data_IF_903772349593
#
_entry.id   IF_903772349593
#
_cell.length_a   1.000
_cell.length_b   1.000
_cell.length_c   1.000
_cell.angle_alpha   90.00
_cell.angle_beta   90.00
_cell.angle_gamma   90.00
#
_symmetry.space_group_name_H-M   'P 1'
#
loop_
_entity.id
_entity.type
_entity.pdbx_description
1 polymer ?
#
# COMPACT_ATOMS: atom_id res chain seq x y z
N UNK A 1 41.98 14.73 -24.15
CA UNK A 1 40.56 14.10 -24.58
C UNK A 1 40.52 13.93 -26.12
N UNK A 2 39.99 12.55 -26.93
CA UNK A 2 39.52 12.75 -27.94
C UNK A 2 38.08 13.34 -28.54
N UNK A 3 37.69 14.57 -29.48
CA UNK A 3 36.96 14.75 -29.77
C UNK A 3 35.67 14.65 -30.67
N UNK A 4 35.72 13.58 -31.10
CA UNK A 4 34.98 12.57 -31.91
C UNK A 4 35.10 11.45 -31.65
N UNK A 5 33.99 10.60 -32.17
CA UNK A 5 34.25 9.10 -32.09
C UNK A 5 34.08 8.51 -33.62
N UNK A 6 34.89 7.89 -33.58
CA UNK A 6 35.58 7.15 -35.04
C UNK A 6 34.99 5.50 -35.31
N UNK A 7 34.21 5.88 -36.20
CA UNK A 7 33.67 4.14 -36.28
C UNK A 7 34.81 4.31 -37.78
N UNK A 8 35.13 2.99 -38.10
CA UNK A 8 35.86 2.10 -39.04
C UNK A 8 35.16 0.43 -39.08
N UNK A 9 34.68 0.47 -40.64
CA UNK A 9 34.40 -0.71 -41.02
C UNK A 9 33.43 -1.48 -40.43
N UNK A 10 32.49 -0.75 -40.04
CA UNK A 10 30.97 -1.40 -39.20
C UNK A 10 30.26 -2.02 -40.45
N UNK A 11 29.81 -3.33 -40.30
CA UNK A 11 29.46 -4.44 -41.01
C UNK A 11 28.43 -4.98 -40.49
N UNK A 12 27.93 -4.48 -39.35
CA UNK A 12 26.77 -5.40 -38.88
C UNK A 12 25.69 -4.88 -39.74
N UNK A 13 25.14 -6.43 -39.67
CA UNK A 13 23.96 -6.35 -40.37
C UNK A 13 23.81 -6.01 -42.30
N UNK A 14 23.15 -4.89 -42.43
CA UNK A 14 23.16 -4.86 -43.82
C UNK A 14 24.21 -3.48 -44.21
N UNK A 15 24.81 -2.95 -43.01
CA UNK A 15 25.97 -1.79 -43.16
C UNK A 15 27.35 -2.49 -43.92
N UNK A 16 27.51 -1.56 -45.02
CA UNK A 16 28.67 -1.66 -46.10
C UNK A 16 29.84 -1.72 -45.68
N UNK A 17 30.51 -1.88 -44.70
CA UNK A 17 32.11 -1.78 -44.62
C UNK A 17 32.13 -0.31 -43.93
N UNK A 18 31.31 0.53 -43.62
CA UNK A 18 31.25 1.85 -43.47
C UNK A 18 31.80 2.28 -42.61
N UNK A 19 33.07 3.92 -42.47
CA UNK A 19 33.59 4.17 -41.60
C UNK A 19 33.18 5.69 -41.36
N UNK A 20 32.32 6.08 -40.19
CA UNK A 20 31.50 7.50 -39.98
C UNK A 20 32.61 8.01 -38.83
N UNK A 21 32.57 9.36 -38.88
CA UNK A 21 32.93 10.09 -37.79
C UNK A 21 31.89 10.95 -36.83
N UNK A 22 31.51 10.88 -35.78
CA UNK A 22 30.31 11.63 -34.83
C UNK A 22 31.28 12.96 -33.86
N UNK A 23 30.65 13.85 -33.69
CA UNK A 23 31.26 14.80 -33.13
C UNK A 23 30.80 14.41 -31.56
N UNK A 24 31.38 14.38 -30.67
CA UNK A 24 30.77 14.19 -29.14
C UNK A 24 30.42 15.52 -28.66
N UNK A 25 29.93 15.46 -27.50
CA UNK A 25 28.98 16.48 -26.95
C UNK A 25 28.21 16.93 -27.71
N UNK A 26 27.12 16.68 -28.80
CA UNK A 26 26.36 17.17 -29.56
C UNK A 26 25.32 16.42 -29.75
N UNK A 27 24.60 17.25 -29.89
CA UNK A 27 22.76 15.90 -30.31
C UNK A 27 22.61 15.80 -31.88
N UNK A 28 23.58 14.65 -31.77
CA UNK A 28 23.71 13.89 -33.27
C UNK A 28 22.45 13.27 -33.86
N UNK A 29 21.81 13.46 -34.83
CA UNK A 29 20.73 12.54 -35.27
C UNK A 29 21.11 11.77 -36.45
N UNK A 30 20.79 10.28 -36.31
CA UNK A 30 21.08 9.56 -37.24
C UNK A 30 19.68 9.30 -38.57
N UNK A 31 19.84 10.07 -39.84
CA UNK A 31 18.38 9.82 -40.17
C UNK A 31 18.71 8.81 -41.82
N UNK A 32 17.35 8.78 -42.17
CA UNK A 32 17.54 7.53 -43.24
C UNK A 32 15.96 6.80 -43.69
N UNK A 33 16.31 6.14 -45.19
CA UNK A 33 14.99 6.01 -44.96
C UNK A 33 14.69 4.18 -44.38
N UNK A 34 13.56 4.06 -43.98
CA UNK A 34 13.64 2.21 -43.04
C UNK A 34 13.97 0.90 -43.76
N UNK A 35 14.95 0.27 -42.57
CA UNK A 35 15.98 -0.57 -43.79
C UNK A 35 17.12 -0.10 -43.80
N UNK A 36 17.53 0.96 -43.59
CA UNK A 36 18.57 1.32 -44.35
C UNK A 36 19.82 1.81 -43.32
N UNK A 37 20.05 0.88 -42.21
CA UNK A 37 21.16 0.05 -41.37
C UNK A 37 20.99 1.67 -40.01
N UNK A 38 20.23 2.48 -39.91
CA UNK A 38 20.28 3.60 -38.85
C UNK A 38 20.62 2.48 -37.64
N UNK A 39 19.57 1.31 -37.34
CA UNK A 39 19.78 0.44 -35.81
C UNK A 39 20.87 0.28 -36.48
N UNK A 40 21.54 -0.62 -37.14
CA UNK A 40 22.49 -1.52 -37.26
C UNK A 40 23.76 -0.77 -36.54
N UNK A 41 23.93 0.96 -36.66
CA UNK A 41 25.08 1.78 -36.33
C UNK A 41 24.99 2.31 -35.46
N UNK A 42 23.65 2.86 -34.95
CA UNK A 42 23.50 3.33 -33.75
C UNK A 42 23.16 2.32 -32.21
N UNK A 43 22.30 1.46 -32.40
CA UNK A 43 22.30 0.32 -31.24
C UNK A 43 23.23 -0.94 -31.60
N UNK A 44 22.95 -1.53 -32.66
CA UNK A 44 24.23 -3.11 -33.00
C UNK A 44 25.27 -2.60 -33.21
N UNK A 45 26.05 -1.44 -33.27
CA UNK A 45 27.69 -1.73 -33.65
C UNK A 45 27.79 -0.46 -32.50
N UNK A 46 27.54 1.33 -32.16
CA UNK A 46 28.10 1.42 -31.47
C UNK A 46 27.97 1.44 -29.86
N UNK A 47 26.37 1.29 -29.59
CA UNK A 47 25.90 1.26 -28.30
C UNK A 47 26.21 0.05 -27.66
N UNK A 48 25.77 -1.18 -28.58
CA UNK A 48 26.43 -2.27 -28.46
C UNK A 48 28.22 -2.42 -27.72
N UNK A 49 29.30 -1.76 -28.35
CA UNK A 49 30.39 -1.97 -28.40
C UNK A 49 30.48 -1.03 -26.91
N UNK A 50 29.88 0.48 -26.82
CA UNK A 50 29.99 0.84 -25.93
C UNK A 50 29.20 0.36 -24.40
N UNK A 51 28.42 -0.46 -24.14
CA UNK A 51 27.81 -1.23 -23.30
C UNK A 51 28.79 -2.65 -23.33
N UNK A 52 29.12 -3.06 -24.26
CA UNK A 52 30.50 -4.23 -23.95
C UNK A 52 31.98 -3.95 -23.26
N UNK A 53 32.33 -2.55 -23.60
CA UNK A 53 33.90 -2.21 -23.30
C UNK A 53 33.17 -2.00 -21.98
N UNK A 54 32.77 -1.15 -21.45
CA UNK A 54 31.96 -0.74 -20.00
C UNK A 54 31.60 -1.83 -19.37
N UNK A 55 31.04 -3.35 -19.35
CA UNK A 55 30.73 -3.88 -19.25
C UNK A 55 31.79 -4.90 -18.23
N UNK A 56 32.63 -5.27 -19.52
CA UNK A 56 34.29 -5.69 -19.56
C UNK A 56 35.33 -4.92 -18.46
N UNK A 57 34.65 -3.85 -18.06
CA UNK A 57 35.38 -3.22 -16.76
C UNK A 57 35.51 -4.10 -15.20
N UNK A 58 34.18 -4.30 -15.26
CA UNK A 58 33.33 -4.52 -14.44
C UNK A 58 34.24 -6.28 -14.28
N UNK A 59 34.05 -6.31 -12.58
CA UNK A 59 34.73 -7.39 -11.93
C UNK A 59 33.93 -8.75 -12.61
N UNK A 60 34.96 -10.11 -12.56
CA UNK A 60 34.77 -11.20 -13.00
C UNK A 60 32.92 -11.84 -12.46
N UNK A 61 32.58 -11.46 -11.33
CA UNK A 61 31.39 -11.78 -10.68
C UNK A 61 29.96 -10.84 -11.45
N UNK A 62 30.87 -9.69 -11.43
CA UNK A 62 29.69 -8.90 -12.16
C UNK A 62 29.17 -9.26 -12.96
N UNK A 63 30.37 -9.76 -14.20
CA UNK A 63 29.61 -10.01 -15.68
C UNK A 63 28.60 -11.13 -15.68
N UNK A 64 28.62 -12.08 -14.87
CA UNK A 64 27.31 -13.08 -14.56
C UNK A 64 26.41 -12.72 -14.98
N UNK A 65 25.91 -11.79 -14.20
CA UNK A 65 24.48 -10.64 -13.86
C UNK A 65 23.73 -10.01 -14.94
N UNK A 66 25.10 -9.52 -16.17
CA UNK A 66 24.52 -8.55 -17.14
C UNK A 66 25.11 -9.09 -18.40
N UNK A 67 24.02 -8.87 -19.18
CA UNK A 67 24.22 -9.19 -20.86
C UNK A 67 24.76 -8.94 -21.31
N UNK A 68 25.72 -10.19 -21.95
CA UNK A 68 27.03 -10.16 -22.12
C UNK A 68 26.62 -9.82 -24.02
N UNK A 69 26.54 -8.58 -24.05
CA UNK A 69 26.38 -8.22 -25.61
C UNK A 69 27.32 -8.97 -26.84
N UNK A 70 27.29 -9.64 -27.71
CA UNK A 70 28.13 -10.00 -29.02
C UNK A 70 29.04 -8.95 -29.39
N UNK A 71 30.08 -9.47 -29.40
CA UNK A 71 30.95 -8.06 -29.86
C UNK A 71 30.64 -7.75 -31.53
N UNK A 72 29.69 -6.23 -31.68
CA UNK A 72 29.75 -6.23 -33.24
C UNK A 72 30.43 -6.54 -34.17
N UNK A 73 30.23 -6.80 -35.49
CA UNK A 73 30.81 -6.85 -36.53
C UNK A 73 31.68 -5.17 -37.23
N UNK A 74 32.86 -4.91 -36.19
CA UNK A 74 33.75 -3.49 -36.80
C UNK A 74 35.11 -3.89 -36.53
N UNK A 75 35.74 -2.66 -37.25
CA UNK A 75 37.21 -3.31 -37.28
C UNK A 75 37.21 -2.54 -36.02
N UNK A 76 37.64 -1.00 -35.59
CA UNK A 76 37.38 -0.74 -34.70
C UNK A 76 36.99 1.00 -34.21
N UNK A 77 36.82 0.85 -32.98
CA UNK A 77 35.67 2.26 -32.36
C UNK A 77 36.66 3.39 -31.74
N UNK A 78 37.12 4.58 -31.78
CA UNK A 78 37.48 5.30 -30.79
C UNK A 78 36.84 6.35 -30.67
N UNK A 79 36.94 6.71 -29.30
CA UNK A 79 36.54 7.43 -28.64
C UNK A 79 34.77 7.51 -27.94
N UNK A 80 34.76 6.14 -27.98
CA UNK A 80 33.56 5.78 -27.33
C UNK A 80 33.82 5.83 -25.71
N UNK A 81 32.45 6.58 -25.51
CA UNK A 81 31.70 6.17 -23.87
C UNK A 81 31.25 5.20 -23.55
N UNK A 82 30.93 4.74 -22.38
CA UNK A 82 29.97 4.13 -21.86
C UNK A 82 28.42 4.62 -22.31
N UNK A 83 27.56 3.80 -22.79
CA UNK A 83 26.65 4.12 -23.65
C UNK A 83 25.34 3.51 -22.90
N UNK A 84 24.10 4.22 -22.93
CA UNK A 84 22.97 4.35 -22.39
C UNK A 84 22.17 3.81 -23.84
N UNK A 85 21.14 3.35 -23.78
CA UNK A 85 19.84 2.94 -25.10
C UNK A 85 19.08 3.25 -24.27
N UNK A 86 17.84 4.24 -24.82
CA UNK A 86 16.86 4.86 -24.56
C UNK A 86 15.66 3.74 -25.50
N UNK A 87 14.80 2.72 -25.24
CA UNK A 87 14.63 2.25 -26.26
C UNK A 87 12.94 2.16 -26.15
N UNK A 88 11.97 2.40 -26.54
CA UNK A 88 10.62 1.83 -26.67
C UNK A 88 10.39 0.30 -26.57
N UNK A 89 11.04 -0.26 -25.95
CA UNK A 89 10.86 -1.91 -25.38
C UNK A 89 10.40 -1.13 -24.30
N UNK A 90 9.00 -2.11 -24.24
CA UNK A 90 8.05 -2.59 -23.19
C UNK A 90 8.51 -3.29 -21.77
N UNK A 91 8.53 -2.08 -20.71
CA UNK A 91 8.92 -2.42 -19.35
C UNK A 91 8.57 -3.88 -19.02
N UNK A 92 9.25 -4.30 -18.58
CA UNK A 92 8.78 -5.39 -17.23
C UNK A 92 7.07 -5.61 -17.33
N UNK A 93 6.51 -6.47 -17.42
CA UNK A 93 4.79 -6.36 -17.61
C UNK A 93 4.72 -6.60 -16.01
N UNK A 94 5.22 -6.22 -15.08
CA UNK A 94 4.79 -6.88 -13.45
C UNK A 94 3.80 -6.44 -12.90
N UNK A 95 2.94 -7.59 -12.40
CA UNK A 95 1.71 -6.43 -12.19
C UNK A 95 1.88 -5.76 -10.60
N UNK A 96 3.23 -5.84 -10.34
CA UNK A 96 3.65 -4.75 -8.95
C UNK A 96 4.72 -3.38 -9.58
N UNK A 97 4.59 -3.44 -10.89
CA UNK A 97 5.07 -2.41 -11.17
C UNK A 97 4.27 -1.18 -11.60
N UNK A 98 5.23 0.12 -10.87
CA UNK A 98 3.96 0.94 -11.21
C UNK A 98 5.17 2.79 -11.78
N UNK A 99 4.77 3.63 -12.18
CA UNK A 99 5.62 4.87 -12.29
C UNK A 99 6.35 5.18 -11.35
N UNK A 100 5.55 5.12 -10.40
CA UNK A 100 6.55 5.40 -8.87
C UNK A 100 7.71 4.50 -8.69
N UNK A 101 7.60 3.21 -8.81
CA UNK A 101 8.40 2.28 -8.62
C UNK A 101 9.55 2.08 -9.84
N UNK A 102 9.31 2.44 -10.90
CA UNK A 102 10.25 2.65 -12.32
C UNK A 102 11.40 4.25 -11.42
N UNK A 103 10.63 5.36 -11.39
CA UNK A 103 10.90 6.35 -11.00
C UNK A 103 11.96 6.36 -9.83
N UNK A 104 11.54 5.05 -9.11
CA UNK A 104 12.26 5.08 -7.56
C UNK A 104 11.53 6.21 -6.82
N UNK A 105 10.72 7.29 -7.22
CA UNK A 105 9.83 8.65 -6.78
C UNK A 105 9.40 7.56 -5.23
N UNK A 106 8.98 6.00 -5.48
CA UNK A 106 7.87 5.96 -4.02
C UNK A 106 9.09 4.98 -3.14
N UNK A 107 10.07 5.10 -3.56
CA UNK A 107 11.25 4.58 -2.39
C UNK A 107 11.68 5.84 -1.71
N UNK A 108 11.24 7.17 -2.38
CA UNK A 108 12.29 8.16 -1.47
C UNK A 108 10.62 8.94 -0.54
N UNK A 109 9.66 8.35 -1.01
CA UNK A 109 8.09 8.29 0.10
C UNK A 109 8.26 7.14 0.95
N UNK A 110 8.57 6.09 0.80
CA UNK A 110 8.42 5.11 1.69
C UNK A 110 9.39 5.69 2.97
N UNK A 111 10.57 6.18 2.54
CA UNK A 111 11.68 6.93 3.52
C UNK A 111 11.15 8.05 4.26
N UNK A 112 10.45 9.18 3.33
CA UNK A 112 10.04 10.23 3.83
C UNK A 112 8.44 9.56 4.65
N UNK A 113 7.72 8.94 4.54
CA UNK A 113 6.62 8.57 5.16
C UNK A 113 6.93 7.93 6.89
N UNK A 114 7.81 6.93 6.69
CA UNK A 114 8.51 6.45 7.56
C UNK A 114 8.88 7.10 8.71
N UNK A 115 9.57 8.39 8.30
CA UNK A 115 10.83 8.60 8.94
C UNK A 115 9.91 10.07 9.64
N UNK A 116 8.85 10.96 8.87
CA UNK A 116 8.44 12.24 9.44
C UNK A 116 6.82 11.65 9.30
N UNK A 117 6.41 10.45 9.00
CA UNK A 117 4.79 10.55 9.08
C UNK A 117 4.45 10.42 10.42
N UNK A 118 2.80 11.16 10.48
CA UNK A 118 2.37 11.21 11.27
C UNK A 118 0.98 10.26 11.13
N UNK A 119 1.20 8.52 12.13
CA UNK A 119 0.23 7.68 12.15
C UNK A 119 -0.94 8.47 12.58
N UNK A 120 -2.09 7.53 11.83
CA UNK A 120 -3.72 7.91 12.62
C UNK A 120 -3.91 6.02 12.71
N UNK A 121 -5.19 6.45 13.29
CA UNK A 121 -6.23 4.89 13.46
C UNK A 121 -6.18 4.82 12.50
N UNK A 122 -6.75 3.55 11.89
CA UNK A 122 -7.25 3.26 10.70
C UNK A 122 -9.28 3.45 10.85
N UNK A 123 -9.16 3.14 12.08
CA UNK A 123 -10.57 2.85 12.47
C UNK A 123 -11.39 4.33 13.19
N UNK A 124 -10.39 5.16 13.83
CA UNK A 124 -11.14 6.20 14.17
C UNK A 124 -10.53 7.24 13.89
N UNK A 125 -9.59 7.05 12.86
CA UNK A 125 -8.55 8.60 12.46
C UNK A 125 -8.34 9.52 13.54
N UNK A 126 -7.80 8.80 14.55
CA UNK A 126 -7.41 9.82 16.15
C UNK A 126 -5.74 9.56 15.65
N UNK A 127 -5.02 10.63 15.75
CA UNK A 127 -3.67 10.52 15.59
C UNK A 127 -2.99 9.48 17.07
N UNK A 128 -2.02 8.20 16.13
CA UNK A 128 -1.14 8.12 17.32
C UNK A 128 -0.17 8.16 17.29
N UNK A 129 0.72 8.52 18.52
CA UNK A 129 1.85 8.87 18.93
C UNK A 129 2.29 8.24 19.94
N UNK A 130 3.78 7.68 19.58
CA UNK A 130 4.44 7.09 21.06
C UNK A 130 5.00 8.40 21.27
N UNK A 131 5.17 8.45 22.91
CA UNK A 131 5.70 9.02 24.00
C UNK A 131 6.22 8.33 24.83
N UNK A 132 7.67 8.66 24.82
CA UNK A 132 8.06 8.44 26.16
C UNK A 132 8.16 8.53 27.64
N UNK A 133 8.08 7.87 28.74
CA UNK A 133 7.43 8.37 29.51
C UNK A 133 8.02 9.60 30.07
N UNK A 134 9.00 10.45 29.85
CA UNK A 134 9.51 11.40 30.19
C UNK A 134 8.70 12.26 29.54
N UNK A 135 8.45 12.32 28.30
CA UNK A 135 7.54 13.22 27.19
C UNK A 135 6.50 13.68 27.62
N UNK A 136 5.60 12.06 28.40
CA UNK A 136 4.40 12.42 28.80
C UNK A 136 4.29 12.79 30.25
N UNK A 137 5.56 12.90 30.70
CA UNK A 137 5.76 13.73 32.20
C UNK A 137 5.70 15.33 31.78
N UNK A 138 6.54 15.42 30.77
CA UNK A 138 6.71 16.94 30.50
C UNK A 138 5.73 17.60 29.94
N UNK A 139 5.04 16.93 28.78
CA UNK A 139 3.41 17.62 28.42
C UNK A 139 2.83 17.32 29.58
N UNK A 140 2.14 16.41 30.90
CA UNK A 140 1.41 16.80 31.45
C UNK A 140 1.70 17.69 32.98
N UNK A 141 3.05 18.05 32.74
CA UNK A 141 3.57 19.42 34.31
C UNK A 141 3.01 20.25 33.01
N UNK A 142 3.58 20.30 31.25
CA UNK A 142 3.10 22.15 30.99
C UNK A 142 2.02 22.39 31.13
N UNK A 143 1.19 21.14 30.67
CA UNK A 143 -0.36 21.41 30.29
C UNK A 143 -1.09 21.90 31.28
N UNK A 144 -0.80 20.99 31.98
CA UNK A 144 -1.92 21.15 33.50
C UNK A 144 -1.56 21.88 34.78
N UNK A 145 0.00 22.95 34.73
CA UNK A 145 -0.11 23.49 35.91
C UNK A 145 -1.16 24.43 36.70
N UNK A 146 -0.83 23.86 38.24
CA UNK A 146 -1.76 24.31 39.21
C UNK A 146 -2.95 23.39 39.02
N UNK A 147 -3.46 22.43 37.94
CA UNK A 147 -4.62 21.79 37.80
C UNK A 147 -4.28 20.60 38.88
N UNK A 148 -5.65 20.15 39.16
CA UNK A 148 -5.77 18.72 39.96
C UNK A 148 -6.26 17.99 39.15
N UNK A 149 -5.19 16.79 39.05
CA UNK A 149 -5.78 15.77 37.76
C UNK A 149 -5.92 14.58 38.67
N UNK A 150 -6.20 13.37 38.10
CA UNK A 150 -6.29 11.97 38.46
C UNK A 150 -5.72 11.32 37.70
N UNK A 151 -4.53 10.38 37.68
CA UNK A 151 -3.70 9.22 36.76
C UNK A 151 -4.05 8.00 36.73
N UNK A 152 -4.80 7.96 35.76
CA UNK A 152 -5.85 6.65 35.78
C UNK A 152 -4.81 5.01 34.74
N UNK A 153 -4.91 4.44 34.89
CA UNK A 153 -4.50 3.07 34.36
C UNK A 153 -5.89 2.32 33.51
N UNK A 154 -6.05 2.46 32.19
CA UNK A 154 -6.80 1.76 31.41
C UNK A 154 -6.69 0.34 31.18
N UNK A 155 -7.26 -0.56 31.59
CA UNK A 155 -7.10 -2.05 32.13
C UNK A 155 -8.08 -2.83 30.55
N UNK A 156 -9.56 -2.01 31.05
CA UNK A 156 -10.50 -2.05 29.86
C UNK A 156 -10.72 -1.29 29.08
N UNK A 157 -11.35 -1.23 28.11
CA UNK A 157 -11.70 -0.04 27.36
C UNK A 157 -13.43 -0.52 26.24
N UNK A 158 -14.20 -0.35 26.91
CA UNK A 158 -15.46 -0.70 25.70
C UNK A 158 -15.56 -2.04 25.46
N UNK A 159 -15.03 -3.00 26.67
CA UNK A 159 -14.47 -4.23 26.00
C UNK A 159 -15.88 -5.43 26.82
N UNK A 160 -16.38 -6.86 26.21
CA UNK A 160 -17.42 -7.55 26.94
C UNK A 160 -16.57 -8.04 27.63
N UNK A 161 -16.84 -8.28 29.17
CA UNK A 161 -16.18 -9.47 29.80
C UNK A 161 -16.78 -9.36 31.13
N UNK A 162 -16.58 -10.44 32.55
CA UNK A 162 -16.67 -9.89 33.97
C UNK A 162 -16.02 -9.39 34.83
N UNK A 163 -14.57 -9.61 33.83
CA UNK A 163 -13.08 -8.99 34.45
C UNK A 163 -12.82 -9.28 36.15
N UNK A 164 -13.30 -10.31 36.49
CA UNK A 164 -13.25 -11.13 37.77
C UNK A 164 -11.77 -10.92 38.38
N UNK A 165 -10.60 -11.56 37.37
CA UNK A 165 -9.19 -11.21 37.66
C UNK A 165 -8.48 -10.11 38.00
N UNK A 166 -8.84 -9.43 36.98
CA UNK A 166 -8.26 -7.69 36.79
C UNK A 166 -8.82 -7.39 38.04
N UNK A 167 -10.21 -7.74 38.39
CA UNK A 167 -10.98 -6.38 39.69
C UNK A 167 -9.80 -7.35 40.86
N UNK A 168 -9.92 -8.45 41.19
CA UNK A 168 -9.63 -9.38 42.36
C UNK A 168 -7.62 -8.73 42.20
N UNK A 169 -7.26 -8.41 41.21
CA UNK A 169 -5.15 -8.02 41.26
C UNK A 169 -5.40 -6.75 41.77
N UNK A 170 -6.63 -5.51 41.00
CA UNK A 170 -6.45 -4.64 41.49
C UNK A 170 -6.61 -3.85 42.80
N UNK A 171 -7.68 -5.24 43.78
CA UNK A 171 -8.49 -5.14 45.16
C UNK A 171 -6.94 -5.34 45.80
N UNK A 172 -6.32 -6.53 45.37
CA UNK A 172 -5.07 -6.99 45.89
C UNK A 172 -4.02 -5.80 46.26
N UNK A 173 -4.09 -5.00 45.10
CA UNK A 173 -3.06 -4.02 45.19
C UNK A 173 -3.10 -2.91 45.90
N UNK A 174 -4.80 -2.60 46.68
CA UNK A 174 -5.05 -1.56 47.39
C UNK A 174 -5.49 -0.39 46.58
N UNK A 175 -5.37 -0.46 44.67
CA UNK A 175 -5.91 0.56 43.89
C UNK A 175 -7.72 0.73 44.38
N UNK A 176 -7.80 1.81 44.32
CA UNK A 176 -9.45 1.93 43.66
C UNK A 176 -10.07 1.34 41.87
N UNK A 177 -10.75 1.44 41.60
CA UNK A 177 -11.26 1.74 39.81
C UNK A 177 -12.36 2.57 39.81
N UNK A 178 -12.23 3.10 38.31
CA UNK A 178 -13.36 3.58 37.67
C UNK A 178 -14.07 2.84 36.61
N UNK A 179 -15.07 2.26 36.89
CA UNK A 179 -16.10 1.33 35.77
C UNK A 179 -16.96 2.21 35.95
N UNK A 180 -17.14 2.24 34.15
CA UNK A 180 -18.00 2.66 33.50
C UNK A 180 -18.61 4.49 33.98
N UNK A 181 -17.53 4.90 34.38
CA UNK A 181 -17.09 6.35 34.61
C UNK A 181 -17.93 6.47 36.47
N UNK A 182 -18.01 5.76 36.92
CA UNK A 182 -17.97 5.55 38.36
C UNK A 182 -17.06 5.26 39.38
N UNK A 183 -16.73 5.85 40.41
CA UNK A 183 -15.19 5.63 41.17
C UNK A 183 -15.55 4.50 42.39
N UNK A 184 -15.38 3.38 42.25
CA UNK A 184 -15.85 2.22 42.82
C UNK A 184 -14.22 2.07 43.73
N UNK A 185 -14.62 1.61 44.98
CA UNK A 185 -13.79 0.62 45.97
C UNK A 185 -14.02 -0.64 45.92
N UNK A 186 -12.91 -1.10 45.77
CA UNK A 186 -13.21 -2.59 45.64
C UNK A 186 -12.55 -3.56 46.89
N UNK A 187 -13.39 -3.25 47.87
CA UNK A 187 -13.42 -3.64 49.22
C UNK A 187 -14.50 -4.90 49.70
N UNK A 188 -15.37 -4.98 48.36
CA UNK A 188 -16.56 -6.21 48.17
C UNK A 188 -16.23 -6.58 46.64
N UNK A 189 -16.47 -7.73 46.03
CA UNK A 189 -16.49 -8.27 44.84
C UNK A 189 -17.47 -7.63 43.72
N UNK A 190 -17.32 -6.53 43.11
CA UNK A 190 -18.24 -6.35 42.16
C UNK A 190 -17.97 -7.12 40.98
N UNK A 191 -19.47 -7.67 40.48
CA UNK A 191 -19.81 -8.31 39.81
C UNK A 191 -19.94 -7.67 38.30
N UNK A 192 -19.43 -7.89 37.17
CA UNK A 192 -19.75 -7.21 36.08
C UNK A 192 -20.55 -8.56 34.91
N UNK A 193 -21.05 -7.65 34.40
CA UNK A 193 -22.13 -8.70 32.90
C UNK A 193 -21.31 -8.94 32.15
N UNK A 194 -21.51 -10.31 32.12
CA UNK A 194 -20.28 -10.66 30.76
C UNK A 194 -20.97 -10.46 29.30
N UNK A 195 -22.12 -9.85 29.21
CA UNK A 195 -22.59 -9.67 28.07
C UNK A 195 -22.56 -7.94 27.65
N UNK A 196 -22.37 -7.11 28.54
CA UNK A 196 -22.05 -5.97 28.01
C UNK A 196 -20.62 -5.30 27.86
N UNK A 197 -20.62 -3.98 27.35
CA UNK A 197 -19.34 -3.48 27.17
C UNK A 197 -19.08 -2.70 28.30
N UNK A 198 -17.72 -2.76 29.26
CA UNK A 198 -17.11 -2.50 30.31
C UNK A 198 -15.91 -1.76 30.28
N UNK A 199 -15.98 -0.64 30.92
CA UNK A 199 -14.87 0.60 30.67
C UNK A 199 -14.40 0.62 32.46
N UNK A 200 -12.80 -0.15 32.70
CA UNK A 200 -12.38 -0.30 33.57
C UNK A 200 -10.87 0.39 33.58
N UNK A 201 -10.68 1.07 35.00
CA UNK A 201 -9.74 2.19 35.02
C UNK A 201 -9.60 2.13 36.42
N UNK A 202 -7.92 1.84 36.61
CA UNK A 202 -7.05 1.70 38.04
C UNK A 202 -7.09 3.57 38.10
N UNK A 203 -7.33 3.78 39.00
CA UNK A 203 -6.79 4.75 40.14
C UNK A 203 -5.79 4.83 41.14
N UNK A 204 -4.74 4.98 40.16
CA UNK A 204 -3.79 4.97 40.50
C UNK A 204 -2.88 6.38 41.79
N UNK A 205 -2.89 7.37 41.25
CA UNK A 205 -2.99 8.47 42.08
C UNK A 205 -3.68 9.67 41.72
N UNK A 206 -3.92 10.74 42.55
CA UNK A 206 -4.74 12.30 42.45
C UNK A 206 -3.63 13.27 42.95
N UNK A 207 -3.39 13.87 41.66
CA UNK A 207 -2.25 15.18 42.27
C UNK A 207 -2.57 16.32 42.48
N UNK A 208 -1.96 17.50 42.65
CA UNK A 208 -2.15 18.65 41.98
C UNK A 208 -0.73 18.78 41.32
N UNK A 209 -0.48 19.78 40.35
CA UNK A 209 0.59 19.55 39.50
C UNK A 209 0.85 20.80 40.26
N UNK A 210 2.30 20.79 40.68
CA UNK A 210 2.45 22.44 41.26
C UNK A 210 4.56 21.59 41.01
N UNK A 211 5.68 22.61 40.98
CA UNK A 211 7.04 22.59 41.04
C UNK A 211 7.20 22.11 42.21
N UNK A 212 8.35 20.74 41.99
CA UNK A 212 9.15 20.16 42.66
C UNK A 212 8.00 18.39 43.44
N UNK A 213 6.62 17.86 42.51
CA UNK A 213 5.70 17.11 42.22
C UNK A 213 6.32 16.16 41.95
N UNK A 214 7.49 16.31 40.56
CA UNK A 214 7.74 15.56 38.99
C UNK A 214 7.87 14.13 39.94
N UNK A 215 9.10 13.77 40.61
CA UNK A 215 9.38 12.05 40.97
C UNK A 215 7.51 11.60 41.36
N UNK A 216 7.26 12.25 42.45
CA UNK A 216 5.71 11.90 42.19
C UNK A 216 5.22 11.22 41.05
N UNK A 217 4.82 12.24 40.13
CA UNK A 217 4.08 12.26 38.90
C UNK A 217 4.70 11.03 38.16
N UNK A 218 6.01 11.00 38.12
CA UNK A 218 6.98 9.84 37.21
C UNK A 218 6.69 8.43 37.81
N UNK A 219 6.32 8.34 39.39
CA UNK A 219 6.38 6.95 39.83
C UNK A 219 4.76 6.94 39.41
N UNK A 220 3.52 7.68 39.56
CA UNK A 220 2.39 7.52 39.29
C UNK A 220 1.85 7.09 37.64
N UNK A 221 3.07 7.64 36.85
CA UNK A 221 2.90 7.47 35.48
C UNK A 221 3.42 5.81 35.17
N UNK A 222 4.55 5.97 35.61
CA UNK A 222 5.20 4.36 35.57
C UNK A 222 4.05 3.34 35.94
N UNK A 223 3.38 3.74 37.12
CA UNK A 223 2.86 2.30 37.36
C UNK A 223 1.67 2.40 36.91
N UNK A 224 0.98 3.58 36.06
CA UNK A 224 -0.17 3.27 35.56
C UNK A 224 0.01 2.88 34.02
N UNK A 225 1.20 2.82 33.29
CA UNK A 225 2.03 1.86 32.48
C UNK A 225 1.78 1.28 32.57
N UNK A 226 2.62 -0.05 33.65
CA UNK A 226 2.53 -1.02 34.30
C UNK A 226 1.41 -1.73 33.93
N UNK A 227 0.28 -1.26 34.60
CA UNK A 227 -0.89 -1.98 34.80
C UNK A 227 -2.42 -1.83 33.19
N UNK A 228 -1.10 -1.21 32.73
CA UNK A 228 -2.38 -0.66 31.16
C UNK A 228 -1.43 -1.20 29.82
N UNK A 229 -0.44 -2.04 30.54
CA UNK A 229 0.80 -2.09 29.32
C UNK A 229 0.98 -1.23 28.27
N UNK A 230 1.17 -0.28 28.61
CA UNK A 230 1.57 0.60 28.13
C UNK A 230 0.72 2.27 27.77
N UNK A 231 -0.24 2.25 28.20
CA UNK A 231 -1.69 3.51 28.30
C UNK A 231 -1.38 4.30 29.84
N UNK A 232 -1.84 5.31 29.58
CA UNK A 232 -2.40 6.45 31.05
C UNK A 232 -3.01 7.02 30.64
N UNK A 233 -3.84 7.24 31.48
CA UNK A 233 -5.05 8.43 30.86
C UNK A 233 -4.92 9.85 32.04
N UNK A 234 -5.20 10.47 32.23
CA UNK A 234 -4.86 12.29 33.09
C UNK A 234 -6.41 12.92 32.70
N UNK A 235 -7.01 12.65 34.00
CA UNK A 235 -8.61 13.43 34.33
C UNK A 235 -8.14 14.13 34.81
N UNK A 236 -8.32 15.64 34.27
CA UNK A 236 -8.15 16.99 34.48
C UNK A 236 -10.24 16.39 35.48
N UNK A 237 -10.08 17.13 36.74
CA UNK A 237 -11.19 17.46 37.57
C UNK A 237 -12.06 18.46 37.18
N UNK A 238 -13.31 18.26 36.62
CA UNK A 238 -14.42 19.04 35.97
C UNK A 238 -13.69 19.69 34.80
N UNK A 239 -12.63 19.08 33.70
CA UNK A 239 -11.82 19.66 32.86
C UNK A 239 -12.12 18.05 31.86
N UNK A 240 -11.50 18.44 30.96
CA UNK A 240 -11.03 17.33 29.61
C UNK A 240 -9.99 16.40 30.07
N UNK A 241 -10.28 15.36 29.43
CA UNK A 241 -9.59 13.70 29.75
C UNK A 241 -8.57 13.64 28.38
N UNK A 242 -7.84 12.74 28.52
CA UNK A 242 -6.69 12.79 27.84
C UNK A 242 -5.66 11.20 27.92
N UNK A 243 -5.22 10.75 27.28
CA UNK A 243 -5.15 9.60 26.91
C UNK A 243 -3.60 9.49 26.15
N UNK A 244 -2.23 8.68 26.74
CA UNK A 244 -0.73 9.16 26.64
C UNK A 244 -0.90 7.49 26.06
N UNK A 245 0.18 7.01 25.16
CA UNK A 245 0.56 5.73 25.42
C UNK A 245 2.22 5.52 24.92
N UNK A 246 2.82 4.87 25.27
CA UNK A 246 4.23 4.44 25.46
C UNK A 246 4.56 3.38 24.18
N UNK A 247 3.75 2.77 23.71
CA UNK A 247 3.73 2.43 22.33
C UNK A 247 2.36 2.92 21.14
N UNK A 248 2.70 2.41 19.87
CA UNK A 248 2.27 3.30 18.74
C UNK A 248 0.63 2.32 19.13
N UNK A 249 0.20 3.37 20.06
CA UNK A 249 -1.59 2.35 20.20
C UNK A 249 -2.45 3.46 20.09
N UNK A 250 -3.52 3.58 19.56
CA UNK A 250 -4.91 4.27 19.07
C UNK A 250 -4.89 4.54 20.85
N UNK A 251 -5.32 5.61 20.72
CA UNK A 251 -6.28 5.88 22.16
C UNK A 251 -7.33 6.45 22.33
N UNK A 252 -8.20 5.68 21.64
CA UNK A 252 -9.46 5.76 21.68
C UNK A 252 -9.76 3.96 21.75
N UNK A 253 -9.85 3.43 20.56
CA UNK A 253 -9.77 2.12 20.74
C UNK A 253 -8.99 1.08 21.42
N UNK A 254 -7.71 1.36 21.25
CA UNK A 254 -6.44 1.01 21.80
C UNK A 254 -5.74 -0.35 20.53
N UNK A 255 -6.44 -0.17 19.16
CA UNK A 255 -5.71 -0.77 18.35
C UNK A 255 -4.38 -0.24 18.36
N UNK A 256 -3.16 -1.08 18.24
CA UNK A 256 -1.66 -1.09 18.31
C UNK A 256 -1.34 -1.33 17.06
N UNK A 257 -0.89 0.18 16.76
CA UNK A 257 -0.01 -0.67 15.29
C UNK A 257 1.41 -0.74 15.34
N UNK A 258 2.03 -1.26 14.42
CA UNK A 258 3.25 -2.19 14.66
C UNK A 258 4.29 -0.86 14.09
N UNK A 259 5.86 -0.95 14.63
CA UNK A 259 6.72 0.15 14.17
C UNK A 259 6.78 0.05 12.76
N UNK A 260 6.16 1.58 12.27
CA UNK A 260 6.63 2.05 10.98
C UNK A 260 7.91 2.15 10.59
N UNK A 261 8.15 1.42 9.97
CA UNK A 261 9.20 1.22 8.68
C UNK A 261 9.30 1.49 6.79
N UNK A 262 9.82 1.66 6.12
CA UNK A 262 10.47 2.19 4.90
C UNK A 262 9.24 0.67 4.25
N UNK A 263 9.66 -0.11 4.67
CA UNK A 263 9.03 -1.32 4.18
C UNK A 263 7.90 -1.75 4.80
N UNK A 264 7.48 -0.73 5.67
CA UNK A 264 5.32 -0.96 6.33
C UNK A 264 5.04 -0.01 5.10
N UNK A 265 5.90 0.99 4.54
CA UNK A 265 5.01 1.39 2.75
C UNK A 265 5.51 0.67 1.59
N UNK A 266 5.68 -0.61 1.46
CA UNK A 266 6.17 -1.17 0.34
C UNK A 266 5.05 -2.08 0.38
N UNK A 267 4.41 -2.23 -1.18
CA UNK A 267 3.38 -3.12 -1.73
C UNK A 267 4.23 -4.16 -2.20
N UNK A 268 5.67 -4.64 -2.48
CA UNK A 268 6.08 -5.23 -2.34
C UNK A 268 6.91 -6.35 -1.32
N UNK A 269 6.17 -5.72 -0.13
CA UNK A 269 6.83 -6.55 1.35
C UNK A 269 5.53 -6.96 2.42
N UNK A 270 5.65 -7.81 2.41
CA UNK A 270 4.56 -8.44 3.70
C UNK A 270 4.04 -7.88 4.43
N UNK A 271 5.04 -6.44 5.00
CA UNK A 271 4.83 -5.96 6.21
C UNK A 271 4.14 -4.67 5.63
N UNK A 272 4.09 -4.11 4.52
CA UNK A 272 3.36 -3.25 4.10
C UNK A 272 1.75 -3.82 3.10
N UNK A 273 2.10 -4.72 2.17
CA UNK A 273 1.33 -5.49 1.00
C UNK A 273 0.02 -5.69 2.06
N UNK A 274 -1.21 -4.80 1.33
CA UNK A 274 -2.73 -5.57 1.39
C UNK A 274 -2.35 -6.95 1.62
N UNK A 275 -3.49 -7.64 2.56
CA UNK A 275 -2.94 -9.03 2.86
C UNK A 275 -4.06 -9.79 2.13
N UNK A 276 -5.11 -8.87 1.43
CA UNK A 276 -6.13 -9.83 0.67
C UNK A 276 -5.12 -9.80 -1.30
N UNK A 277 -4.93 -8.57 -1.48
CA UNK A 277 -4.32 -8.65 -2.89
C UNK A 277 -2.55 -8.77 -2.81
N UNK A 278 -2.15 -9.43 -1.78
CA UNK A 278 -0.89 -9.41 -1.33
C UNK A 278 -0.27 -8.36 -2.23
N UNK A 279 -0.21 -6.72 -2.15
CA UNK A 279 0.08 -5.68 -2.80
C UNK A 279 0.39 -5.79 -4.80
N UNK A 280 -0.21 -6.53 -5.18
CA UNK A 280 -1.21 -6.23 -6.21
C UNK A 280 -2.35 -5.04 -6.97
N UNK A 281 -3.13 -5.18 -5.98
CA UNK A 281 -4.07 -3.92 -5.73
C UNK A 281 -5.43 -4.42 -6.31
N UNK A 282 -5.56 -5.60 -7.01
CA UNK A 282 -6.41 -6.36 -7.75
C UNK A 282 -6.81 -7.46 -7.19
N UNK A 283 -7.81 -7.76 -7.62
CA UNK A 283 -8.18 -9.52 -7.18
C UNK A 283 -8.86 -10.16 -8.58
N UNK A 284 -8.72 -11.40 -8.68
CA UNK A 284 -9.31 -12.00 -9.79
C UNK A 284 -11.13 -12.11 -9.55
N UNK A 285 -11.96 -11.81 -9.99
CA UNK A 285 -13.59 -12.01 -9.93
C UNK A 285 -14.24 -12.82 -11.46
N UNK A 286 -15.02 -13.32 -11.78
CA UNK A 286 -15.98 -13.68 -12.40
C UNK A 286 -16.52 -12.54 -13.09
N UNK A 287 -16.42 -12.35 -14.56
CA UNK A 287 -16.48 -11.44 -15.40
C UNK A 287 -18.17 -11.74 -15.84
N UNK A 288 -19.00 -10.90 -15.68
CA UNK A 288 -20.56 -11.55 -16.39
C UNK A 288 -20.10 -11.40 -17.61
N UNK A 289 -19.63 -10.63 -17.91
CA UNK A 289 -19.96 -10.21 -19.91
C UNK A 289 -18.90 -11.74 -20.68
N UNK A 290 -17.94 -12.30 -19.96
CA UNK A 290 -16.98 -13.14 -19.97
C UNK A 290 -17.72 -14.88 -19.94
N UNK A 291 -18.68 -14.74 -18.74
CA UNK A 291 -19.36 -15.93 -18.45
C UNK A 291 -20.64 -15.51 -19.10
N UNK A 292 -21.06 -14.57 -19.39
CA UNK A 292 -22.39 -14.80 -20.78
C UNK A 292 -21.44 -14.93 -22.09
N UNK A 293 -21.12 -15.89 -22.79
CA UNK A 293 -20.47 -16.05 -24.16
C UNK A 293 -21.43 -15.77 -25.15
N UNK A 294 -22.54 -15.94 -25.22
CA UNK A 294 -23.41 -15.57 -26.03
C UNK A 294 -25.30 -15.37 -25.56
N UNK A 295 -25.41 -14.16 -25.40
CA UNK A 295 -26.98 -13.60 -24.83
C UNK A 295 -27.51 -14.01 -26.12
N UNK A 296 -27.42 -14.18 -27.18
CA UNK A 296 -28.89 -14.18 -28.09
C UNK A 296 -29.54 -15.62 -27.69
N UNK A 297 -28.40 -16.22 -27.15
CA UNK A 297 -29.22 -18.46 -26.84
C UNK A 297 -29.54 -18.20 -25.11
N UNK A 298 -30.28 -19.20 -24.93
CA UNK A 298 -31.09 -19.45 -23.72
C UNK A 298 -29.97 -19.97 -22.88
N UNK A 299 -30.18 -19.21 -21.73
CA UNK A 299 -29.27 -19.51 -20.67
C UNK A 299 -28.32 -20.65 -20.52
N UNK A 300 -29.10 -22.43 -20.62
CA UNK A 300 -28.34 -23.67 -20.38
C UNK A 300 -27.84 -24.06 -21.56
N UNK A 301 -28.34 -23.55 -22.37
CA UNK A 301 -28.77 -23.64 -23.77
C UNK A 301 -27.52 -22.82 -24.67
N UNK A 302 -26.08 -22.25 -24.38
CA UNK A 302 -25.11 -22.48 -24.88
C UNK A 302 -25.14 -20.48 -24.45
N UNK A 303 -25.87 -19.68 -23.82
CA UNK A 303 -25.45 -18.33 -23.18
C UNK A 303 -24.26 -18.43 -22.57
N UNK A 304 -24.20 -19.26 -21.47
CA UNK A 304 -23.89 -19.58 -20.03
C UNK A 304 -21.97 -20.34 -20.62
N UNK A 305 -21.47 -19.97 -20.79
CA UNK A 305 -20.20 -20.63 -20.87
C UNK A 305 -19.62 -21.48 -19.92
N UNK A 306 -18.91 -21.37 -18.68
CA UNK A 306 -18.72 -22.25 -17.54
C UNK A 306 -19.43 -22.63 -17.06
N UNK A 307 -19.43 -24.27 -16.29
CA UNK A 307 -20.48 -24.63 -15.75
C UNK A 307 -21.66 -25.10 -15.74
N UNK A 308 -21.84 -24.73 -17.29
CA UNK A 308 -23.51 -24.99 -18.07
C UNK A 308 -23.77 -26.35 -18.10
N UNK A 309 -22.78 -27.23 -18.17
CA UNK A 309 -23.11 -28.70 -18.22
C UNK A 309 -23.04 -29.27 -16.63
N UNK A 310 -22.83 -28.37 -15.55
CA UNK A 310 -22.34 -28.61 -14.74
C UNK A 310 -24.14 -29.24 -13.76
N UNK A 311 -24.02 -30.41 -13.07
CA UNK A 311 -25.03 -30.74 -12.16
C UNK A 311 -25.38 -30.02 -11.22
N UNK A 312 -24.48 -29.20 -10.75
CA UNK A 312 -24.78 -28.38 -9.30
C UNK A 312 -25.18 -26.82 -9.80
N UNK A 313 -24.72 -26.46 -11.20
CA UNK A 313 -25.20 -25.05 -11.93
C UNK A 313 -26.42 -25.50 -12.50
N UNK A 314 -26.80 -26.89 -12.81
CA UNK A 314 -28.17 -26.94 -13.82
C UNK A 314 -29.26 -26.97 -12.57
N UNK A 315 -28.94 -27.68 -11.75
CA UNK A 315 -29.99 -27.78 -10.34
C UNK A 315 -30.23 -26.55 -10.02
N UNK A 316 -29.57 -25.73 -9.64
CA UNK A 316 -29.33 -24.55 -8.84
C UNK A 316 -30.16 -23.22 -9.64
N UNK A 317 -30.11 -23.38 -11.24
CA UNK A 317 -30.78 -22.16 -12.33
C UNK A 317 -32.07 -23.04 -12.26
N UNK A 318 -32.59 -24.38 -12.24
CA UNK A 318 -33.65 -24.87 -12.65
C UNK A 318 -34.25 -24.55 -11.54
N UNK A 319 -34.05 -24.79 -10.22
CA UNK A 319 -34.78 -24.23 -9.14
C UNK A 319 -35.34 -22.78 -8.81
N UNK A 320 -34.04 -22.00 -9.12
CA UNK A 320 -34.29 -20.54 -9.29
C UNK A 320 -35.36 -20.17 -9.95
N UNK A 321 -35.50 -20.76 -11.44
CA UNK A 321 -36.25 -20.62 -12.68
C UNK A 321 -37.43 -21.13 -12.09
N UNK A 322 -37.66 -21.76 -11.44
CA UNK A 322 -39.19 -22.67 -11.25
C UNK A 322 -39.60 -21.40 -10.18
N UNK A 323 -38.72 -21.41 -9.21
CA UNK A 323 -39.31 -20.36 -8.02
C UNK A 323 -39.39 -18.86 -8.21
N UNK A 324 -38.72 -18.50 -9.03
CA UNK A 324 -39.02 -16.77 -9.70
C UNK A 324 -39.71 -16.93 -10.74
N UNK A 325 -40.42 -17.71 -11.02
CA UNK A 325 -40.58 -17.79 -12.69
C UNK A 325 -40.54 -17.13 -13.66
N UNK A 326 -38.79 -17.47 -14.17
CA UNK A 326 -38.11 -17.18 -14.52
C UNK A 326 -38.20 -18.27 -16.04
N UNK A 327 -38.33 -18.01 -17.25
CA UNK A 327 -38.26 -18.58 -18.52
C UNK A 327 -36.49 -18.32 -19.24
N UNK A 328 -35.86 -19.42 -18.29
CA UNK A 328 -34.65 -19.48 -19.01
C UNK A 328 -34.40 -20.13 -20.38
N UNK A 329 -35.55 -20.84 -20.78
CA UNK A 329 -35.66 -21.30 -22.38
C UNK A 329 -35.52 -20.16 -23.36
N UNK A 330 -35.50 -19.26 -23.12
CA UNK A 330 -35.58 -17.67 -24.23
C UNK A 330 -34.20 -17.49 -23.89
N UNK A 331 -33.94 -16.69 -25.28
CA UNK A 331 -32.59 -15.77 -25.31
C UNK A 331 -32.35 -15.32 -23.90
N UNK A 332 -30.65 -15.35 -23.10
CA UNK A 332 -30.50 -14.76 -22.42
C UNK A 332 -30.81 -13.14 -22.51
N UNK A 333 -30.44 -12.69 -23.42
CA UNK A 333 -30.89 -11.00 -23.88
C UNK A 333 -32.36 -10.39 -23.55
N UNK A 334 -33.26 -11.09 -23.96
CA UNK A 334 -34.64 -10.70 -24.35
C UNK A 334 -35.04 -10.79 -22.95
N UNK A 335 -34.31 -11.53 -21.80
CA UNK A 335 -35.10 -11.49 -20.47
C UNK A 335 -34.87 -9.98 -19.66
N UNK A 336 -36.06 -9.70 -19.08
CA UNK A 336 -35.88 -8.26 -18.11
C UNK A 336 -34.82 -7.59 -17.54
N UNK A 337 -33.67 -6.53 -17.76
CA UNK A 337 -32.57 -6.46 -17.14
C UNK A 337 -32.45 -6.81 -15.80
N UNK A 338 -33.47 -6.74 -14.99
CA UNK A 338 -33.76 -7.38 -13.36
C UNK A 338 -33.62 -8.50 -13.13
N UNK A 339 -34.02 -9.40 -14.00
CA UNK A 339 -33.85 -10.51 -14.17
C UNK A 339 -32.47 -11.33 -14.28
N UNK A 340 -32.36 -10.64 -15.52
CA UNK A 340 -30.54 -10.89 -15.68
C UNK A 340 -29.93 -10.91 -14.60
N UNK A 341 -29.96 -9.72 -14.21
CA UNK A 341 -28.95 -9.19 -12.87
C UNK A 341 -29.02 -10.45 -11.75
N UNK A 342 -30.28 -10.46 -11.46
CA UNK A 342 -30.45 -11.67 -10.72
C UNK A 342 -30.00 -12.71 -11.01
N UNK A 343 -30.04 -13.43 -12.03
CA UNK A 343 -29.52 -14.95 -12.42
C UNK A 343 -28.06 -14.67 -12.43
N UNK A 344 -27.68 -13.57 -12.57
CA UNK A 344 -26.03 -13.18 -12.42
C UNK A 344 -25.43 -13.24 -10.89
N UNK A 345 -26.01 -12.19 -10.22
CA UNK A 345 -25.82 -11.59 -8.88
C UNK A 345 -25.98 -12.62 -7.75
N UNK A 346 -27.08 -13.46 -7.94
CA UNK A 346 -28.35 -13.79 -6.62
C UNK A 346 -28.68 -12.86 -5.83
N UNK A 347 -29.64 -13.24 -4.72
CA UNK A 347 -30.62 -12.77 -4.08
C UNK A 347 -30.38 -13.51 -2.97
N UNK A 348 -31.35 -13.60 -1.79
CA UNK A 348 -31.22 -14.31 -0.99
C UNK A 348 -31.77 -15.59 -0.80
N UNK A 349 -32.62 -15.74 -1.75
CA UNK A 349 -33.00 -17.16 -2.20
C UNK A 349 -32.38 -17.78 -3.51
N UNK A 350 -31.53 -17.23 -4.00
CA UNK A 350 -30.49 -17.61 -5.29
C UNK A 350 -29.39 -17.33 -5.10
N UNK A 351 -28.51 -18.34 -5.32
CA UNK A 351 -26.36 -17.72 -4.56
C UNK A 351 -26.23 -16.42 -6.06
N UNK A 352 -26.75 -16.87 -6.90
CA UNK A 352 -26.28 -16.24 -8.62
C UNK A 352 -25.05 -17.03 -9.17
N UNK A 353 -24.99 -16.89 -10.44
CA UNK A 353 -24.24 -17.81 -11.21
C UNK A 353 -22.52 -17.37 -10.42
N UNK A 354 -22.42 -15.99 -10.49
CA UNK A 354 -20.96 -15.88 -10.34
C UNK A 354 -20.79 -16.75 -8.50
N UNK A 355 -21.17 -16.46 -8.01
CA UNK A 355 -21.57 -17.24 -6.57
C UNK A 355 -20.86 -18.37 -6.43
N UNK A 356 -22.06 -18.91 -7.13
CA UNK A 356 -22.19 -21.02 -7.88
C UNK A 356 -20.61 -20.92 -8.33
N UNK A 357 -20.22 -19.77 -9.12
CA UNK A 357 -18.94 -20.33 -10.23
C UNK A 357 -17.51 -20.32 -8.92
N UNK A 358 -17.70 -19.20 -8.17
CA UNK A 358 -16.50 -18.76 -7.07
C UNK A 358 -16.32 -20.19 -6.06
N UNK A 359 -18.35 -21.06 -5.80
CA UNK A 359 -17.73 -22.10 -4.84
C UNK A 359 -17.10 -23.02 -5.51
N UNK A 360 -17.73 -22.84 -6.66
CA UNK A 360 -16.86 -24.52 -7.58
C UNK A 360 -14.73 -24.14 -7.70
N UNK A 361 -14.69 -22.87 -8.35
CA UNK A 361 -13.02 -22.61 -8.37
C UNK A 361 -12.27 -23.01 -7.14
N UNK A 362 -12.77 -22.53 -5.69
CA UNK A 362 -12.27 -23.23 -4.49
C UNK A 362 -12.06 -24.53 -4.56
N UNK A 363 -13.27 -25.56 -5.14
CA UNK A 363 -13.18 -26.50 -5.27
C UNK A 363 -12.52 -27.70 -6.25
N UNK A 364 -12.30 -26.56 -7.26
CA UNK A 364 -11.61 -27.12 -8.79
C UNK A 364 -10.41 -27.60 -8.49
N UNK A 365 -9.40 -28.69 -9.41
CA UNK A 365 -8.54 -28.85 -10.01
C UNK A 365 -7.54 -27.99 -10.42
N UNK A 366 -6.35 -27.74 -10.51
CA UNK A 366 -5.47 -26.88 -10.56
C UNK A 366 -5.78 -26.63 -12.37
N UNK A 367 -5.60 -27.40 -13.26
CA UNK A 367 -5.98 -27.56 -14.39
C UNK A 367 -7.32 -27.01 -15.01
N UNK A 368 -8.88 -27.04 -14.27
CA UNK A 368 -9.73 -26.88 -14.34
C UNK A 368 -9.46 -25.25 -13.98
N UNK A 369 -9.14 -24.50 -12.75
CA UNK A 369 -8.82 -24.08 -12.41
C UNK A 369 -8.23 -22.39 -13.51
N UNK A 370 -7.37 -22.86 -14.31
CA UNK A 370 -6.59 -22.48 -15.13
C UNK A 370 -7.85 -22.31 -16.17
N UNK A 371 -8.65 -23.08 -16.75
CA UNK A 371 -9.46 -23.12 -17.50
C UNK A 371 -10.28 -21.52 -16.93
N UNK A 372 -11.45 -21.96 -16.22
CA UNK A 372 -11.98 -20.65 -15.43
C UNK A 372 -11.66 -19.39 -15.51
N UNK A 373 -10.48 -18.95 -15.36
CA UNK A 373 -9.26 -17.90 -15.40
C UNK A 373 -9.71 -16.93 -16.36
N UNK A 374 -9.98 -18.15 -17.48
CA UNK A 374 -10.23 -17.11 -18.82
C UNK A 374 -11.52 -16.67 -18.93
N UNK A 375 -12.29 -16.62 -18.09
CA UNK A 375 -13.81 -16.19 -17.66
C UNK A 375 -13.70 -15.28 -16.45
N UNK A 376 -12.33 -14.53 -16.28
CA UNK A 376 -11.87 -13.91 -14.79
C UNK A 376 -11.65 -12.62 -15.31
N UNK A 377 -11.95 -11.64 -14.91
CA UNK A 377 -10.93 -10.28 -15.35
C UNK A 377 -10.58 -9.91 -13.97
N UNK A 378 -9.69 -9.16 -13.80
CA UNK A 378 -9.02 -7.99 -12.28
C UNK A 378 -10.02 -7.13 -12.23
N UNK A 379 -10.52 -7.45 -11.03
CA UNK A 379 -11.31 -6.52 -10.13
C UNK A 379 -10.64 -5.45 -8.98
N UNK A 380 -10.59 -4.09 -8.81
CA UNK A 380 -10.05 -4.15 -7.66
C UNK A 380 -10.63 -4.21 -6.43
N UNK A 381 -9.41 -4.55 -5.67
CA UNK A 381 -9.42 -5.41 -4.49
C UNK A 381 -10.54 -4.40 -3.32
N UNK A 382 -11.37 -5.15 -2.72
CA UNK A 382 -12.49 -4.66 -1.97
C UNK A 382 -11.59 -4.30 -0.62
N UNK A 383 -10.61 -4.62 0.53
CA UNK A 383 -10.07 -4.17 1.26
C UNK A 383 -9.19 -3.14 1.30
N UNK A 384 -8.48 -2.97 -0.01
CA UNK A 384 -7.23 -1.91 -0.04
C UNK A 384 -7.65 -0.74 -1.47
N UNK A 385 -9.26 -1.21 -1.86
CA UNK A 385 -9.25 -0.06 -3.21
C UNK A 385 -8.12 0.13 -3.94
N UNK A 386 -7.53 -0.90 -4.36
CA UNK A 386 -6.70 -0.25 -5.13
C UNK A 386 -5.20 -0.06 -4.83
N UNK A 387 -4.98 0.69 -3.28
CA UNK A 387 -4.28 1.53 -2.62
C UNK A 387 -2.92 0.45 -1.75
N UNK A 388 -3.42 -0.82 -2.84
CA UNK A 388 -2.35 -2.05 -2.49
C UNK A 388 -1.34 -2.49 -0.74
N UNK A 389 -1.81 -1.55 0.19
CA UNK A 389 -1.11 -1.30 1.00
C UNK A 389 -2.22 -1.97 2.83
N UNK A 390 -1.23 -2.03 3.41
CA UNK A 390 -1.91 -2.37 5.15
C UNK A 390 -2.68 -1.19 4.99
N UNK A 391 -4.15 -0.82 5.80
CA UNK A 391 -4.39 0.00 6.80
C UNK A 391 -3.85 1.17 7.48
N UNK A 392 -2.73 0.02 8.19
CA UNK A 392 -1.90 0.71 8.93
C UNK A 392 -0.83 2.19 8.27
N UNK A 393 -0.98 1.68 7.45
CA UNK A 393 0.18 2.27 6.54
C UNK A 393 -0.66 3.21 5.72
N UNK A 394 -1.41 3.18 5.25
CA UNK A 394 -2.60 3.73 4.55
C UNK A 394 -2.98 4.80 5.33
N UNK A 395 -3.32 4.61 7.14
CA UNK A 395 -3.55 5.99 7.94
C UNK A 395 -2.10 7.17 8.18
N UNK A 396 -1.08 6.71 7.41
CA UNK A 396 0.17 7.46 7.99
C UNK A 396 -0.16 8.72 7.08
N UNK A 397 -0.11 10.00 7.30
CA UNK A 397 0.13 10.92 6.75
C UNK A 397 1.58 11.92 6.64
N UNK A 398 1.91 12.89 5.83
CA UNK A 398 2.68 13.68 5.86
C UNK A 398 1.97 15.17 5.18
N UNK A 399 2.08 15.58 6.18
CA UNK A 399 1.61 17.10 6.31
C UNK A 399 0.15 17.13 5.51
N UNK A 400 -0.92 16.30 6.09
CA UNK A 400 -2.39 16.32 5.80
C UNK A 400 -2.27 15.05 4.82
N UNK A 401 -1.51 14.55 3.93
CA UNK A 401 -2.03 13.30 2.69
C UNK A 401 -1.15 12.50 2.82
N UNK A 402 -2.16 11.08 2.66
CA UNK A 402 -1.29 9.67 3.27
C UNK A 402 -0.75 9.25 1.66
N UNK A 403 0.23 8.44 1.60
CA UNK A 403 0.94 8.25 0.27
C UNK A 403 0.22 7.66 -0.85
N UNK A 404 -1.11 7.39 -0.48
CA UNK A 404 -1.38 6.58 -1.66
C UNK A 404 -2.39 7.92 -2.28
N UNK A 405 -3.05 9.21 -1.48
CA UNK A 405 -3.68 10.20 -1.67
C UNK A 405 -2.21 10.60 -2.81
N UNK A 406 -1.04 10.81 -2.63
CA UNK A 406 0.11 11.19 -3.32
C UNK A 406 0.49 10.38 -4.40
N UNK A 407 0.23 9.36 -4.40
CA UNK A 407 0.99 8.47 -5.60
C UNK A 407 -0.66 8.55 -6.82
N UNK A 408 -1.89 8.60 -5.92
CA UNK A 408 -3.23 8.87 -6.46
C UNK A 408 -3.40 9.96 -7.50
N UNK A 409 -2.76 11.38 -7.18
CA UNK A 409 -2.78 12.03 -7.51
C UNK A 409 -2.05 12.32 -9.33
N UNK A 410 -2.45 13.29 -9.95
CA UNK A 410 -1.57 13.33 -10.93
C UNK A 410 -0.05 14.28 -10.51
N UNK A 411 0.73 14.18 -11.45
CA UNK A 411 1.83 14.61 -11.27
C UNK A 411 1.82 15.82 -10.85
N UNK A 412 1.77 16.45 -11.85
CA UNK A 412 1.28 17.79 -12.17
C UNK A 412 0.55 18.54 -10.96
N UNK A 413 -0.19 17.84 -9.71
CA UNK A 413 -0.44 18.49 -8.87
C UNK A 413 0.13 17.80 -7.30
N UNK A 414 0.73 16.98 -7.60
CA UNK A 414 1.99 16.21 -6.57
C UNK A 414 2.96 17.27 -6.54
N UNK A 415 3.73 17.83 -7.51
CA UNK A 415 4.43 19.07 -7.47
C UNK A 415 4.09 20.04 -6.55
N UNK A 416 3.01 20.13 -6.73
CA UNK A 416 2.80 21.61 -6.39
C UNK A 416 2.69 21.22 -4.66
N UNK A 417 1.86 20.47 -4.34
CA UNK A 417 2.18 19.79 -3.12
C UNK A 417 3.65 19.55 -2.57
N UNK A 418 4.86 19.31 -3.02
CA UNK A 418 5.66 18.94 -2.75
C UNK A 418 6.43 20.30 -2.40
N UNK A 419 6.14 21.45 -3.31
CA UNK A 419 7.24 22.60 -3.41
C UNK A 419 6.45 23.62 -2.16
N UNK A 420 4.79 23.19 -1.37
CA UNK A 420 4.65 23.68 -0.16
C UNK A 420 4.75 23.50 0.41
N UNK A 421 5.46 22.02 0.52
CA UNK A 421 5.77 21.45 1.91
C UNK A 421 6.51 22.50 2.84
N UNK A 422 6.40 22.27 4.23
CA UNK A 422 6.97 23.14 5.22
C UNK A 422 7.10 21.94 6.05
N UNK A 423 8.70 21.99 6.18
CA UNK A 423 8.86 21.63 7.45
C UNK A 423 9.98 22.31 8.58
N UNK A 424 10.32 21.37 10.00
CA UNK A 424 10.52 22.34 10.66
C UNK A 424 12.34 22.13 10.42
N UNK A 425 12.89 22.84 11.39
CA UNK A 425 14.66 22.37 11.09
C UNK A 425 14.95 21.39 11.35
N UNK A 426 14.15 20.83 12.55
CA UNK A 426 14.58 19.09 12.86
C UNK A 426 14.11 18.07 11.64
N UNK A 427 12.95 18.53 11.12
CA UNK A 427 12.41 17.65 10.18
C UNK A 427 13.18 17.53 9.07
N UNK A 428 14.03 18.54 8.48
CA UNK A 428 14.98 18.65 7.59
C UNK A 428 16.31 18.55 7.46
N UNK A 429 16.71 17.99 8.80
CA UNK A 429 17.90 17.31 9.32
C UNK A 429 17.77 15.74 9.02
N UNK A 430 16.37 15.09 9.22
CA UNK A 430 16.02 13.79 8.59
C UNK A 430 15.85 13.19 7.16
N UNK A 431 14.92 14.35 6.98
CA UNK A 431 14.13 13.97 5.16
C UNK A 431 14.75 14.98 3.95
N UNK A 432 15.62 16.62 4.61
CA UNK A 432 15.77 17.44 3.44
C UNK A 432 16.01 16.75 2.01
N UNK A 433 17.05 16.19 2.38
CA UNK A 433 17.69 15.32 1.08
C UNK A 433 16.70 14.45 -0.12
N UNK A 434 15.87 13.61 0.96
CA UNK A 434 14.59 13.12 0.90
C UNK A 434 13.57 13.71 -0.56
N UNK A 435 13.38 15.17 0.39
CA UNK A 435 12.44 15.94 -0.41
C UNK A 435 13.04 16.41 -1.32
N UNK A 436 14.50 16.87 -1.81
CA UNK A 436 14.72 17.74 -2.64
C UNK A 436 14.91 16.70 -3.83
N UNK A 437 15.11 14.93 -3.63
CA UNK A 437 15.19 14.06 -4.79
C UNK A 437 13.89 13.61 -5.02
N UNK A 438 13.13 13.79 -4.25
CA UNK A 438 11.40 13.73 -4.56
C UNK A 438 10.88 14.76 -5.48
N UNK A 439 10.89 16.24 -5.36
CA UNK A 439 11.03 16.96 -5.73
C UNK A 439 11.70 17.26 -7.30
N UNK A 440 13.04 16.82 -7.45
CA UNK A 440 13.54 16.78 -8.69
C UNK A 440 13.15 15.71 -10.10
N UNK A 441 12.75 14.52 -9.27
CA UNK A 441 12.35 13.34 -10.08
C UNK A 441 10.95 13.73 -10.52
N UNK A 442 9.97 14.42 -9.60
CA UNK A 442 8.80 14.93 -10.03
C UNK A 442 9.09 15.94 -11.28
N UNK A 443 9.49 17.08 -10.90
CA UNK A 443 10.29 18.34 -11.91
C UNK A 443 10.77 17.57 -13.07
N UNK A 444 11.40 16.63 -13.07
CA UNK A 444 11.84 15.76 -14.13
C UNK A 444 10.79 15.32 -15.08
N UNK A 445 9.75 14.33 -14.51
CA UNK A 445 8.50 13.98 -15.25
C UNK A 445 7.66 15.24 -15.86
N UNK A 446 7.27 16.04 -15.24
CA UNK A 446 7.11 17.26 -15.75
C UNK A 446 7.86 17.43 -17.07
N UNK A 447 8.76 18.37 -16.69
CA UNK A 447 9.73 18.30 -18.12
C UNK A 447 9.80 17.60 -19.26
N UNK A 448 9.28 16.13 -19.27
CA UNK A 448 9.43 15.41 -19.87
C UNK A 448 8.02 15.22 -20.62
N UNK A 449 6.89 15.90 -19.99
CA UNK A 449 5.67 15.99 -20.64
C UNK A 449 4.68 14.53 -19.87
N UNK A 450 5.16 14.27 -18.82
CA UNK A 450 4.60 13.53 -18.44
C UNK A 450 3.54 13.58 -16.97
N UNK A 451 3.36 14.73 -17.24
CA UNK A 451 2.86 15.31 -15.63
C UNK A 451 1.45 14.79 -15.24
N UNK A 452 0.29 14.37 -16.49
CA UNK A 452 -1.01 13.96 -16.37
C UNK A 452 -0.95 12.58 -15.75
N UNK A 453 0.31 12.08 -15.30
CA UNK A 453 0.00 10.38 -15.30
C UNK A 453 -0.02 10.42 -13.59
N UNK A 454 -0.25 9.64 -12.99
CA UNK A 454 -0.25 9.36 -11.46
C UNK A 454 0.43 8.23 -10.83
N UNK A 455 1.45 8.50 -9.80
CA UNK A 455 2.45 7.33 -9.47
C UNK A 455 2.01 6.17 -9.55
N UNK A 456 0.95 5.79 -9.42
CA UNK A 456 0.39 4.47 -9.15
C UNK A 456 0.15 3.76 -10.24
N UNK A 457 0.04 4.32 -11.31
CA UNK A 457 -0.06 4.23 -12.48
C UNK A 457 1.02 2.73 -12.71
N UNK A 458 0.40 1.62 -13.71
CA UNK A 458 0.88 0.72 -13.71
C UNK A 458 1.59 0.50 -14.77
N UNK A 459 2.86 -0.11 -14.73
CA UNK A 459 3.75 0.17 -16.01
C UNK A 459 3.41 -0.82 -17.01
N UNK A 460 2.67 -1.76 -16.73
CA UNK A 460 2.07 -2.38 -17.94
C UNK A 460 1.14 -1.93 -18.93
N UNK A 461 0.86 -0.60 -18.52
CA UNK A 461 -0.03 0.13 -19.55
C UNK A 461 0.43 1.25 -20.08
N UNK A 462 1.17 1.32 -19.87
CA UNK A 462 2.23 2.63 -20.61
C UNK A 462 3.21 2.06 -22.06
#
# INVERSE_FOLDING_TARGET
MLNRISVHGARQHNLKNISVEIPRNTFTVITGLSGSGKSSLAFDTIYAEGQRRYVETLSPYARQFLDQMERPEVDSIDGLSPAISIEQKTTSRSPRSTVGTVTEIYDYLRLLYSSVGVPHCPLCGAVIARQSPAQILGQVFSEHQGKRIMVLAPVARGRKGEYKKELEAISRAGFRARIDGELVTLDEPVKLDKRKNHTIEVVVDRLVIKPGIEQRLEGSVQTALKWSDGLVAISVIDGEERLYSEKLACPNDGTSIPQLEPRSFSFNSPYGACDTCKGVGSTWAFDPVKVICDPSKPLLDGALGPGSSSSYMLSGLTDAAETLGIDISKPFEELPKKTRNLLIYGNSQFPGILKMLDDNFSRASEGYREWLMDYMSPTECPDCHGKRLKPASLAVQVKGVSIAEFTGMPVARALELVRAWQFTDRELQVVGRVVDEIRNRIEFLCAVGLDYLSLERSSATL
#
